data_IF_578917696751
#
_entry.id   IF_578917696751
#
_cell.length_a   1.000
_cell.length_b   1.000
_cell.length_c   1.000
_cell.angle_alpha   90.00
_cell.angle_beta   90.00
_cell.angle_gamma   90.00
#
_symmetry.space_group_name_H-M   'P 1'
#
loop_
_entity.id
_entity.type
_entity.pdbx_description
1 polymer ?
#
# COMPACT_ATOMS: atom_id res chain seq x y z
N UNK A 1 -1.62 -9.45 -13.88
CA UNK A 1 -1.42 -10.67 -14.59
C UNK A 1 -0.57 -11.77 -13.42
N UNK A 2 -0.47 -12.65 -12.82
CA UNK A 2 0.21 -13.53 -12.85
C UNK A 2 -0.16 -15.10 -13.06
N UNK A 3 0.90 -15.38 -13.86
CA UNK A 3 0.56 -16.88 -14.72
C UNK A 3 1.28 -17.64 -14.18
N UNK A 4 1.64 -18.69 -14.18
CA UNK A 4 2.20 -19.54 -13.54
C UNK A 4 1.40 -21.48 -14.17
N UNK A 5 2.17 -21.42 -15.45
CA UNK A 5 1.19 -23.01 -16.41
C UNK A 5 -0.32 -22.83 -16.55
N UNK A 6 -1.36 -23.55 -16.11
CA UNK A 6 -2.43 -23.57 -16.84
C UNK A 6 -3.00 -22.57 -15.75
N UNK A 7 -2.26 -22.03 -14.22
CA UNK A 7 -3.35 -21.57 -13.39
C UNK A 7 -3.04 -19.71 -13.71
N UNK A 8 -3.54 -19.22 -13.17
CA UNK A 8 -3.97 -17.71 -13.22
C UNK A 8 -3.88 -17.18 -12.02
N UNK A 9 -3.33 -15.88 -11.15
CA UNK A 9 -4.36 -15.41 -10.26
C UNK A 9 -4.15 -14.12 -10.55
N UNK A 10 -5.63 -13.58 -10.21
CA UNK A 10 -6.03 -11.89 -10.38
C UNK A 10 -6.11 -11.72 -8.69
N UNK A 11 -6.83 -10.14 -8.46
CA UNK A 11 -7.11 -9.75 -7.68
C UNK A 11 -8.49 -9.31 -8.31
N UNK A 12 -9.78 -8.82 -7.63
CA UNK A 12 -10.66 -8.78 -8.39
C UNK A 12 -11.77 -7.57 -7.47
N UNK A 13 -11.94 -6.46 -7.85
CA UNK A 13 -12.77 -5.68 -6.74
C UNK A 13 -14.43 -5.75 -6.39
N UNK A 14 -14.58 -5.83 -4.98
CA UNK A 14 -16.15 -6.85 -4.55
C UNK A 14 -17.00 -6.16 -5.56
N UNK A 15 -16.88 -4.52 -5.78
CA UNK A 15 -17.71 -4.32 -6.19
C UNK A 15 -18.14 -3.73 -7.70
N UNK A 16 -17.37 -4.05 -8.26
CA UNK A 16 -17.47 -4.05 -9.79
C UNK A 16 -17.00 -4.90 -10.84
N UNK A 17 -16.72 -6.46 -9.78
CA UNK A 17 -16.24 -7.53 -10.47
C UNK A 17 -15.02 -7.48 -11.47
N UNK A 18 -14.41 -6.59 -11.88
CA UNK A 18 -13.76 -6.46 -12.61
C UNK A 18 -12.10 -6.42 -12.08
N UNK A 19 -11.36 -6.85 -12.80
CA UNK A 19 -9.48 -6.90 -12.03
C UNK A 19 -9.11 -5.80 -11.36
N UNK A 20 -8.05 -5.83 -10.37
CA UNK A 20 -7.71 -4.39 -9.86
C UNK A 20 -6.51 -4.18 -11.56
N UNK A 21 -6.05 -3.16 -11.53
CA UNK A 21 -5.03 -2.78 -12.42
C UNK A 21 -4.15 -3.55 -11.75
N UNK A 22 -2.68 -3.87 -12.83
CA UNK A 22 -1.32 -4.77 -12.31
C UNK A 22 -0.53 -3.73 -12.90
N UNK A 23 0.90 -3.77 -11.96
CA UNK A 23 2.31 -3.34 -12.66
C UNK A 23 3.10 -4.21 -12.13
N UNK A 24 4.26 -4.38 -13.34
CA UNK A 24 5.08 -5.20 -13.14
C UNK A 24 6.14 -4.59 -12.82
N UNK A 25 6.94 -4.71 -11.51
CA UNK A 25 8.49 -3.80 -11.46
C UNK A 25 9.31 -4.08 -11.88
N UNK A 26 10.53 -3.09 -11.94
CA UNK A 26 11.85 -3.97 -12.50
C UNK A 26 12.48 -5.33 -11.88
N UNK A 27 12.31 -5.69 -10.85
CA UNK A 27 12.35 -6.87 -10.38
C UNK A 27 11.84 -7.74 -10.90
N UNK A 28 10.62 -7.81 -11.28
CA UNK A 28 9.76 -8.62 -12.02
C UNK A 28 8.80 -9.51 -11.38
N UNK A 29 8.63 -8.67 -10.37
CA UNK A 29 7.26 -8.63 -9.35
C UNK A 29 6.28 -7.95 -9.67
N UNK A 30 5.16 -8.67 -9.98
CA UNK A 30 3.90 -7.95 -10.40
C UNK A 30 3.23 -7.55 -9.02
N UNK A 31 2.58 -6.38 -9.08
CA UNK A 31 1.51 -5.99 -7.98
C UNK A 31 0.30 -5.00 -8.15
N UNK A 32 -0.41 -5.97 -7.69
CA UNK A 32 -2.14 -5.58 -8.21
C UNK A 32 -2.37 -4.09 -7.24
N UNK A 33 -3.11 -3.20 -7.58
CA UNK A 33 -3.14 -1.54 -7.20
C UNK A 33 -4.63 -1.60 -7.01
N UNK A 34 -4.60 -0.95 -6.05
CA UNK A 34 -5.96 -0.45 -5.33
C UNK A 34 -6.15 0.50 -4.46
N UNK A 35 -7.32 1.50 -4.48
CA UNK A 35 -7.47 2.23 -3.68
C UNK A 35 -6.79 1.62 -1.73
N UNK A 36 -6.79 2.51 -0.92
CA UNK A 36 -6.92 2.26 0.29
C UNK A 36 -8.10 2.18 0.89
N UNK A 37 -8.31 1.32 1.61
CA UNK A 37 -9.43 0.63 2.28
C UNK A 37 -10.50 -0.31 1.40
N UNK A 38 -9.93 -0.44 -0.18
CA UNK A 38 -10.85 -0.92 -1.12
C UNK A 38 -10.96 -2.69 -0.74
N UNK A 39 -11.92 -2.87 -0.56
CA UNK A 39 -12.10 -4.62 -0.71
C UNK A 39 -12.17 -5.20 -1.89
N UNK A 40 -11.48 -6.54 -1.61
CA UNK A 40 -11.35 -7.05 -2.68
C UNK A 40 -11.45 -8.69 -2.76
N UNK A 41 -11.46 -9.89 -3.88
CA UNK A 41 -11.41 -11.03 -4.16
C UNK A 41 -9.86 -11.35 -4.14
N UNK A 42 -9.86 -12.11 -4.01
CA UNK A 42 -8.47 -13.06 -5.08
C UNK A 42 -9.35 -14.30 -6.18
N UNK A 43 -9.23 -14.28 -7.29
CA UNK A 43 -9.53 -15.11 -8.29
C UNK A 43 -8.41 -15.89 -8.88
N UNK A 44 -8.74 -17.03 -8.88
CA UNK A 44 -7.92 -17.72 -9.29
C UNK A 44 -8.55 -18.84 -10.36
N UNK A 45 -8.05 -18.34 -11.80
CA UNK A 45 -8.75 -19.48 -13.03
C UNK A 45 -7.82 -20.70 -13.44
N UNK A 46 -8.42 -21.48 -13.99
CA UNK A 46 -7.88 -22.57 -14.62
C UNK A 46 -7.58 -22.70 -16.31
N UNK A 47 -6.53 -22.60 -16.67
CA UNK A 47 -6.49 -22.60 -18.43
C UNK A 47 -6.68 -24.06 -18.97
N UNK A 48 -7.96 -24.90 -19.26
CA UNK A 48 -7.81 -25.74 -19.73
C UNK A 48 -7.28 -25.58 -20.97
N UNK A 49 -6.67 -26.22 -21.73
CA UNK A 49 -6.10 -26.61 -23.06
C UNK A 49 -7.21 -27.55 -23.68
N UNK A 50 -7.74 -27.03 -24.60
CA UNK A 50 -9.13 -27.86 -24.95
C UNK A 50 -7.91 -28.85 -26.28
N UNK A 51 -6.80 -29.04 -26.41
CA UNK A 51 -6.20 -29.87 -27.30
C UNK A 51 -5.49 -31.15 -26.36
N UNK A 52 -5.62 -31.14 -24.94
CA UNK A 52 -5.57 -31.98 -24.02
C UNK A 52 -6.67 -32.29 -23.12
N UNK A 53 -6.85 -33.53 -23.50
CA UNK A 53 -8.65 -33.92 -23.41
C UNK A 53 -8.73 -34.88 -21.58
N UNK A 54 -7.35 -34.94 -21.53
CA UNK A 54 -7.15 -35.07 -19.58
C UNK A 54 -7.15 -34.06 -18.83
N UNK A 55 -6.47 -32.94 -19.47
CA UNK A 55 -6.85 -31.93 -18.65
C UNK A 55 -7.72 -31.61 -17.44
N UNK A 56 -8.92 -31.51 -18.55
CA UNK A 56 -10.09 -31.60 -18.00
C UNK A 56 -10.95 -32.21 -16.62
N UNK A 57 -10.13 -33.33 -16.72
CA UNK A 57 -10.66 -34.72 -15.65
C UNK A 57 -10.44 -34.30 -14.61
N UNK A 58 -8.94 -33.43 -14.47
CA UNK A 58 -8.16 -33.54 -13.45
C UNK A 58 -8.77 -32.17 -11.99
N UNK A 59 -9.08 -32.76 -10.79
CA UNK A 59 -9.95 -31.97 -9.89
C UNK A 59 -8.66 -31.22 -9.08
N UNK A 60 -8.71 -29.73 -9.36
CA UNK A 60 -7.48 -29.28 -8.35
C UNK A 60 -7.97 -28.46 -6.72
N UNK A 61 -7.16 -28.37 -5.65
CA UNK A 61 -7.21 -27.92 -4.33
C UNK A 61 -6.37 -26.47 -4.43
N UNK A 62 -7.33 -25.61 -4.34
CA UNK A 62 -6.28 -23.85 -4.01
C UNK A 62 -6.87 -24.14 -2.45
N UNK A 63 -5.49 -23.59 -1.97
CA UNK A 63 -5.40 -22.75 -0.55
C UNK A 63 -4.76 -21.33 -1.07
N UNK A 64 -5.26 -20.76 -0.02
CA UNK A 64 -5.05 -19.52 -0.28
C UNK A 64 -4.18 -18.84 1.18
N UNK A 65 -3.11 -18.40 1.37
CA UNK A 65 -2.49 -17.67 2.32
C UNK A 65 -2.25 -16.19 2.01
N UNK A 66 -2.30 -15.03 2.65
CA UNK A 66 -2.74 -13.96 3.00
C UNK A 66 -1.28 -12.77 3.96
N UNK A 67 -0.39 -12.78 3.19
CA UNK A 67 0.63 -11.70 4.32
C UNK A 67 1.12 -13.06 4.95
N UNK A 68 1.66 -14.39 4.84
CA UNK A 68 1.85 -15.69 5.57
C UNK A 68 0.39 -16.07 6.08
N UNK A 69 -0.40 -15.91 6.12
CA UNK A 69 -1.86 -16.30 7.44
C UNK A 69 -2.67 -17.27 6.37
N UNK A 70 -3.21 -18.59 7.08
CA UNK A 70 -3.66 -18.86 5.85
C UNK A 70 -5.51 -18.03 6.12
N UNK A 71 -5.88 -18.58 5.09
CA UNK A 71 -7.45 -18.12 4.58
C UNK A 71 -8.93 -19.05 5.86
N UNK A 72 -8.35 -20.02 5.86
CA UNK A 72 -8.94 -20.86 6.52
C UNK A 72 -10.03 -21.83 5.55
N UNK A 73 -9.78 -21.48 4.48
CA UNK A 73 -10.91 -22.62 3.99
C UNK A 73 -9.97 -22.81 2.29
N UNK A 74 -10.30 -24.05 1.57
CA UNK A 74 -9.63 -24.14 0.25
C UNK A 74 -11.00 -24.07 -0.80
N UNK A 75 -10.74 -24.30 -1.87
CA UNK A 75 -11.97 -24.24 -3.21
C UNK A 75 -11.32 -25.19 -4.28
N UNK A 76 -12.15 -25.85 -4.58
CA UNK A 76 -11.93 -26.93 -5.86
C UNK A 76 -11.95 -26.41 -7.20
N UNK A 77 -11.21 -26.18 -7.87
CA UNK A 77 -11.35 -26.08 -8.75
C UNK A 77 -11.54 -27.23 -9.98
N UNK A 78 -12.75 -27.79 -10.55
CA UNK A 78 -12.83 -28.76 -11.81
C UNK A 78 -13.03 -28.48 -13.06
N UNK A 79 -13.46 -29.47 -13.96
CA UNK A 79 -14.09 -28.99 -15.28
C UNK A 79 -14.75 -28.21 -15.66
N UNK A 80 -15.73 -27.92 -14.79
CA UNK A 80 -17.12 -27.24 -14.68
C UNK A 80 -17.15 -25.64 -14.16
N UNK A 81 -15.77 -25.48 -13.02
CA UNK A 81 -15.43 -24.60 -12.25
C UNK A 81 -13.94 -24.54 -12.41
N UNK A 82 -13.39 -22.78 -13.61
CA UNK A 82 -12.54 -22.78 -14.03
C UNK A 82 -12.49 -21.86 -13.58
N UNK A 83 -12.85 -21.14 -12.50
CA UNK A 83 -12.37 -20.16 -11.45
C UNK A 83 -13.09 -20.33 -10.24
N UNK A 84 -12.08 -20.05 -9.41
CA UNK A 84 -12.41 -19.75 -7.69
C UNK A 84 -12.29 -18.71 -7.29
N UNK A 85 -13.29 -18.18 -6.09
CA UNK A 85 -13.24 -16.62 -5.86
C UNK A 85 -12.78 -16.72 -3.90
N UNK A 86 -11.91 -16.41 -3.54
CA UNK A 86 -11.77 -16.12 -2.01
C UNK A 86 -12.29 -14.91 -1.52
N UNK A 87 -13.23 -14.94 -0.78
CA UNK A 87 -13.50 -13.78 -0.75
C UNK A 87 -12.71 -12.50 0.32
N UNK A 88 -12.52 -13.43 1.61
CA UNK A 88 -12.17 -13.68 2.67
C UNK A 88 -11.92 -14.01 3.70
N UNK A 89 -11.26 -13.65 5.01
CA UNK A 89 -10.62 -15.28 5.97
C UNK A 89 -11.92 -15.23 6.52
N UNK A 90 -11.95 -16.55 6.74
CA UNK A 90 -12.92 -17.63 7.64
C UNK A 90 -13.23 -17.10 8.83
N UNK A 91 -14.30 -16.59 9.44
CA UNK A 91 -14.57 -16.48 10.66
C UNK A 91 -14.83 -17.90 11.66
N UNK A 92 -16.65 -18.01 10.65
CA UNK A 92 -17.63 -19.07 11.67
C UNK A 92 -17.58 -19.77 10.14
N UNK A 93 -18.16 -21.29 9.78
CA UNK A 93 -18.56 -21.63 8.99
C UNK A 93 -19.39 -23.20 9.00
N UNK A 94 -20.18 -23.49 8.35
CA UNK A 94 -20.90 -24.76 8.46
C UNK A 94 -21.33 -24.60 6.65
N UNK A 95 -22.07 -26.59 6.31
CA UNK A 95 -22.24 -26.05 5.45
C UNK A 95 -23.65 -25.41 4.81
N UNK A 96 -24.08 -24.04 5.68
CA UNK A 96 -25.10 -23.96 5.41
C UNK A 96 -24.91 -22.20 5.15
N UNK A 97 -24.25 -21.71 5.99
CA UNK A 97 -23.84 -20.48 6.00
C UNK A 97 -22.36 -20.49 6.55
N UNK A 98 -21.38 -19.44 6.03
CA UNK A 98 -20.42 -19.27 6.73
C UNK A 98 -20.16 -17.22 6.62
N UNK A 99 -19.17 -16.76 7.46
CA UNK A 99 -19.15 -15.62 8.06
C UNK A 99 -17.66 -15.45 7.63
N UNK A 100 -17.06 -14.55 6.77
CA UNK A 100 -15.60 -14.16 5.89
C UNK A 100 -15.66 -12.88 6.64
N UNK A 101 -14.22 -12.29 7.11
CA UNK A 101 -13.71 -10.90 7.06
C UNK A 101 -13.11 -10.38 5.31
N UNK A 102 -13.26 -9.47 4.86
CA UNK A 102 -13.39 -9.32 3.72
C UNK A 102 -11.66 -9.16 3.79
N UNK A 103 -11.33 -9.43 2.39
CA UNK A 103 -9.69 -8.55 2.65
C UNK A 103 -10.17 -7.21 2.04
N UNK A 104 -9.16 -6.67 2.80
CA UNK A 104 -9.39 -5.04 2.30
C UNK A 104 -7.63 -4.32 2.15
N UNK A 105 -7.12 -3.55 1.06
CA UNK A 105 -5.99 -2.94 0.65
C UNK A 105 -5.88 -1.87 2.11
N UNK A 106 -4.81 -2.26 2.77
CA UNK A 106 -4.32 -1.51 4.03
C UNK A 106 -4.75 0.28 3.96
N UNK A 107 -5.34 0.43 4.76
CA UNK A 107 -5.65 2.07 5.01
C UNK A 107 -4.31 2.83 5.37
N UNK A 108 -4.10 3.95 5.25
CA UNK A 108 -2.95 5.18 6.06
C UNK A 108 -3.42 5.06 7.97
N UNK A 109 -3.22 4.75 8.82
CA UNK A 109 -3.50 4.61 10.31
C UNK A 109 -3.21 6.03 10.44
N UNK A 110 -4.19 6.92 10.12
CA UNK A 110 -4.73 8.27 10.66
C UNK A 110 -3.91 8.06 12.42
N UNK A 111 -4.84 7.55 12.96
CA UNK A 111 -4.42 7.70 14.81
C UNK A 111 -3.23 7.37 15.09
N UNK A 112 -2.29 8.22 15.65
CA UNK A 112 -0.47 7.86 16.31
C UNK A 112 -0.79 6.65 17.28
N UNK A 113 -1.72 6.42 17.72
CA UNK A 113 -2.37 5.95 18.81
C UNK A 113 -2.42 3.95 18.36
N UNK A 114 -3.18 4.20 17.32
CA UNK A 114 -3.37 2.73 16.92
C UNK A 114 -2.28 2.35 16.08
N UNK A 115 -1.23 3.24 14.92
CA UNK A 115 0.09 2.74 14.75
C UNK A 115 1.23 2.28 15.42
N UNK A 116 1.22 3.09 16.83
CA UNK A 116 2.21 2.39 18.00
C UNK A 116 1.62 0.86 18.21
N UNK A 117 0.32 0.63 17.84
CA UNK A 117 0.04 -0.51 18.36
C UNK A 117 0.16 -2.06 17.50
N UNK A 118 0.41 -1.36 15.77
CA UNK A 118 1.30 -2.25 14.82
C UNK A 118 2.50 -2.45 15.56
N UNK A 119 2.57 -4.50 15.47
CA UNK A 119 4.39 -4.75 15.57
C UNK A 119 5.69 -3.97 15.27
N UNK A 120 6.17 -3.40 15.80
CA UNK A 120 7.48 -2.70 15.21
C UNK A 120 8.15 -3.53 14.66
N UNK A 121 9.02 -3.57 12.99
CA UNK A 121 10.02 -4.11 12.79
C UNK A 121 9.46 -5.02 12.29
N UNK A 122 7.73 -5.21 10.98
CA UNK A 122 7.99 -5.83 9.97
C UNK A 122 8.46 -4.93 8.82
N UNK A 123 9.61 -5.13 7.60
CA UNK A 123 10.00 -4.25 7.02
C UNK A 123 8.94 -3.90 6.12
N UNK A 124 9.03 -2.55 5.21
CA UNK A 124 8.05 -2.22 4.45
C UNK A 124 7.58 -3.01 3.16
N UNK A 125 7.39 -4.17 3.51
CA UNK A 125 7.08 -5.12 2.57
C UNK A 125 6.11 -5.07 1.92
N UNK A 126 5.06 -5.14 0.26
CA UNK A 126 4.08 -5.38 0.34
C UNK A 126 3.66 -6.37 0.98
N UNK A 127 2.23 -6.30 0.59
CA UNK A 127 1.05 -7.43 0.99
C UNK A 127 1.57 -8.34 -0.27
N UNK A 128 1.46 -9.81 0.18
CA UNK A 128 1.84 -10.74 -0.47
C UNK A 128 0.31 -11.61 -0.61
N UNK A 129 -0.13 -12.25 -2.04
CA UNK A 129 -1.24 -13.45 -1.92
C UNK A 129 0.06 -14.70 -2.53
N UNK A 130 -0.59 -15.50 -2.12
CA UNK A 130 0.24 -16.94 -1.99
C UNK A 130 -1.02 -18.09 -2.37
N UNK A 131 -1.23 -18.11 -3.32
CA UNK A 131 -1.90 -19.45 -3.83
C UNK A 131 -1.35 -20.54 -3.66
N UNK A 132 -1.53 -22.49 -2.94
CA UNK A 132 -0.84 -23.10 -3.53
C UNK A 132 -2.31 -24.45 -3.87
N UNK A 133 -1.87 -24.54 -5.06
CA UNK A 133 -2.40 -25.47 -5.70
C UNK A 133 -1.98 -26.58 -6.17
N UNK A 134 -2.79 -27.66 -5.32
CA UNK A 134 -2.50 -29.12 -5.39
C UNK A 134 -3.31 -29.88 -6.26
N UNK A 135 -2.60 -31.06 -7.57
CA UNK A 135 -3.93 -31.70 -8.23
C UNK A 135 -4.79 -32.57 -6.66
N UNK A 136 -5.73 -32.84 -7.09
CA UNK A 136 -6.70 -33.65 -5.96
C UNK A 136 -7.67 -34.74 -6.41
N UNK A 137 -8.09 -35.43 -5.56
CA UNK A 137 -8.94 -36.19 -5.77
C UNK A 137 -10.19 -36.07 -4.83
N UNK A 138 -11.22 -35.47 -4.92
CA UNK A 138 -12.52 -35.17 -4.21
C UNK A 138 -13.02 -37.08 -3.65
N UNK A 139 -12.71 -36.81 -2.29
CA UNK A 139 -13.56 -38.02 -1.61
C UNK A 139 -14.81 -37.87 -0.74
N UNK A 140 -15.70 -38.72 -0.92
CA UNK A 140 -16.62 -38.91 -0.23
C UNK A 140 -17.17 -37.67 0.75
N UNK A 141 -18.39 -37.01 0.81
CA UNK A 141 -18.42 -36.20 1.91
C UNK A 141 -18.49 -36.60 3.35
N UNK A 142 -17.74 -35.90 4.08
CA UNK A 142 -17.64 -36.76 5.43
C UNK A 142 -18.29 -35.66 5.96
N UNK A 143 -19.55 -36.47 7.03
CA UNK A 143 -20.56 -36.08 7.64
C UNK A 143 -19.62 -35.01 8.68
N UNK A 144 -19.47 -33.76 8.93
CA UNK A 144 -18.40 -33.13 9.70
C UNK A 144 -19.31 -31.92 11.12
N UNK A 145 -18.72 -32.06 12.57
CA UNK A 145 -18.95 -31.06 13.11
C UNK A 145 -18.45 -29.81 12.50
N UNK A 146 -18.95 -28.58 13.48
CA UNK A 146 -18.48 -27.08 13.22
C UNK A 146 -16.97 -27.20 12.54
N UNK A 147 -16.85 -26.05 11.68
CA UNK A 147 -15.25 -25.95 11.41
C UNK A 147 -15.36 -24.83 12.50
N UNK A 148 -14.44 -24.63 13.46
CA UNK A 148 -14.26 -24.21 14.39
C UNK A 148 -13.46 -22.96 13.98
N UNK A 149 -12.99 -21.61 14.35
CA UNK A 149 -12.97 -20.64 13.88
C UNK A 149 -11.08 -20.60 13.24
N UNK A 150 -10.78 -20.28 11.71
CA UNK A 150 -9.58 -20.24 11.69
C UNK A 150 -9.00 -19.11 12.42
N UNK A 151 -8.29 -19.34 13.49
CA UNK A 151 -7.13 -18.31 14.29
C UNK A 151 -7.55 -17.31 13.96
N UNK A 152 -8.38 -16.54 14.26
CA UNK A 152 -8.79 -14.99 14.28
C UNK A 152 -7.95 -14.28 15.35
N UNK A 153 -6.62 -14.23 15.08
CA UNK A 153 -5.51 -13.70 15.83
C UNK A 153 -5.76 -11.89 16.06
N UNK A 154 -6.93 -11.83 17.35
CA UNK A 154 -6.86 -10.65 17.49
C UNK A 154 -6.05 -10.58 18.75
N UNK A 155 -4.41 -10.92 18.20
CA UNK A 155 -3.15 -10.80 18.84
C UNK A 155 -3.42 -8.84 18.70
N UNK A 156 -3.80 -8.28 19.42
CA UNK A 156 -3.32 -7.34 19.80
C UNK A 156 -2.56 -7.27 20.91
N UNK A 157 -1.21 -7.72 20.53
CA UNK A 157 -0.24 -8.08 21.59
C UNK A 157 0.26 -6.36 21.93
N UNK A 158 -0.71 -6.24 23.24
CA UNK A 158 -0.03 -4.91 24.21
C UNK A 158 1.77 -4.88 24.38
N UNK A 159 2.15 -3.84 23.66
CA UNK A 159 3.54 -3.25 24.03
C UNK A 159 3.73 -2.17 24.74
N UNK A 160 4.83 -1.96 25.18
CA UNK A 160 5.22 -0.75 25.84
C UNK A 160 5.01 0.76 25.62
N UNK A 161 4.64 1.27 26.10
CA UNK A 161 3.97 2.84 25.60
C UNK A 161 5.44 3.58 26.09
N UNK A 162 6.20 4.18 25.15
CA UNK A 162 7.06 5.03 24.88
C UNK A 162 8.20 5.05 24.31
N UNK A 163 7.73 5.77 23.05
CA UNK A 163 8.73 5.90 21.95
C UNK A 163 8.35 6.17 21.09
N UNK A 164 8.90 7.17 20.16
CA UNK A 164 7.76 8.66 18.98
C UNK A 164 8.73 7.78 17.73
N UNK A 165 7.81 6.98 17.25
CA UNK A 165 8.08 5.86 15.99
C UNK A 165 7.50 6.72 15.03
N UNK A 166 8.13 6.91 13.86
CA UNK A 166 7.21 7.76 12.48
C UNK A 166 6.64 6.48 12.15
N UNK A 167 5.53 7.10 11.86
CA UNK A 167 3.96 6.77 10.83
C UNK A 167 4.77 5.85 9.64
N UNK A 168 5.06 4.15 10.16
CA UNK A 168 4.97 3.57 9.13
C UNK A 168 3.77 3.06 8.86
N UNK A 169 2.77 3.57 7.83
CA UNK A 169 2.00 2.52 7.34
C UNK A 169 2.32 0.85 7.04
N UNK A 170 1.92 0.27 7.77
CA UNK A 170 1.86 -1.58 7.85
C UNK A 170 0.86 -1.80 6.61
N UNK A 171 1.12 -2.52 5.22
CA UNK A 171 1.09 -2.31 4.50
C UNK A 171 0.26 -4.09 4.51
N UNK A 172 -0.05 -4.20 5.42
CA UNK A 172 -1.19 -5.99 5.72
C UNK A 172 -1.88 -5.97 5.26
N UNK A 173 -2.88 -7.10 5.07
CA UNK A 173 -4.39 -6.83 4.46
C UNK A 173 -4.73 -6.73 5.62
N UNK A 174 -5.74 -5.97 5.65
CA UNK A 174 -6.84 -5.18 6.88
C UNK A 174 -7.81 -6.48 6.48
N UNK A 175 -8.27 -6.83 7.99
CA UNK A 175 -9.72 -7.60 8.03
C UNK A 175 -10.48 -6.99 8.00
N UNK A 176 -11.60 -7.06 6.59
CA UNK A 176 -12.52 -5.91 6.56
C UNK A 176 -13.77 -6.48 6.93
N UNK A 177 -14.86 -5.57 6.48
CA UNK A 177 -16.53 -5.84 7.65
C UNK A 177 -16.50 -7.66 7.56
N UNK A 178 -17.54 -8.28 8.32
CA UNK A 178 -17.91 -9.29 8.34
C UNK A 178 -18.91 -9.53 7.12
N UNK A 179 -18.86 -10.81 6.19
CA UNK A 179 -19.68 -10.65 5.22
C UNK A 179 -20.57 -12.04 5.44
N UNK A 180 -21.42 -12.60 5.15
CA UNK A 180 -22.23 -13.85 5.22
C UNK A 180 -22.25 -14.07 3.58
N UNK A 181 -22.22 -15.17 3.48
CA UNK A 181 -22.54 -16.28 2.24
C UNK A 181 -22.55 -17.65 2.38
N UNK A 182 -22.87 -18.15 1.26
CA UNK A 182 -23.59 -19.45 1.14
C UNK A 182 -22.33 -20.82 1.97
N UNK A 183 -22.94 -21.86 2.52
CA UNK A 183 -22.12 -22.63 3.61
C UNK A 183 -21.20 -23.36 2.70
N UNK A 184 -19.65 -23.75 3.24
CA UNK A 184 -19.03 -23.98 2.27
C UNK A 184 -19.30 -25.89 2.77
N UNK A 185 -19.10 -26.46 1.39
CA UNK A 185 -19.32 -27.72 1.12
C UNK A 185 -18.17 -29.37 1.93
N UNK A 186 -18.25 -29.25 2.71
CA UNK A 186 -17.07 -30.44 3.49
C UNK A 186 -16.83 -31.37 2.19
N UNK A 187 -15.67 -31.35 1.45
CA UNK A 187 -15.28 -32.99 1.11
C UNK A 187 -14.14 -32.95 1.67
N UNK A 188 -13.99 -34.22 2.03
CA UNK A 188 -12.61 -34.22 2.08
C UNK A 188 -11.96 -34.69 0.66
N UNK A 189 -10.44 -34.14 0.69
CA UNK A 189 -9.85 -34.18 -0.47
C UNK A 189 -8.36 -34.92 -0.09
N UNK A 190 -8.10 -35.63 -1.48
CA UNK A 190 -6.28 -36.32 -1.20
C UNK A 190 -5.75 -35.36 -2.47
N UNK A 191 -4.39 -35.12 -1.75
CA UNK A 191 -3.95 -33.97 -2.43
C UNK A 191 -2.60 -35.26 -3.39
N UNK A 192 -2.05 -34.43 -4.27
CA UNK A 192 -1.09 -35.50 -4.91
C UNK A 192 -0.61 -34.89 -5.91
N UNK A 193 1.10 -35.27 -6.04
CA UNK A 193 1.99 -34.73 -6.74
C UNK A 193 2.54 -33.31 -5.98
N UNK A 194 3.57 -32.70 -6.80
CA UNK A 194 4.16 -31.31 -5.89
C UNK A 194 2.58 -29.92 -6.40
N UNK A 195 2.74 -29.66 -5.63
CA UNK A 195 1.93 -28.36 -5.94
C UNK A 195 2.58 -27.11 -6.67
N UNK A 196 1.53 -26.60 -7.64
CA UNK A 196 2.04 -25.18 -8.12
C UNK A 196 1.68 -24.13 -7.33
N UNK A 197 2.87 -23.54 -7.42
CA UNK A 197 2.39 -21.97 -6.31
C UNK A 197 2.74 -20.70 -7.10
N UNK A 198 1.59 -20.00 -6.66
CA UNK A 198 1.65 -18.35 -7.21
C UNK A 198 1.79 -17.46 -6.41
N UNK A 199 2.64 -16.31 -6.49
CA UNK A 199 2.54 -15.31 -5.74
C UNK A 199 2.64 -14.14 -6.31
N UNK A 200 1.72 -13.28 -5.86
CA UNK A 200 1.30 -12.10 -6.26
C UNK A 200 1.18 -11.02 -5.66
N UNK A 201 1.86 -9.66 -5.79
CA UNK A 201 2.04 -9.23 -4.90
C UNK A 201 1.11 -7.73 -4.81
N UNK A 202 0.36 -7.14 -3.86
CA UNK A 202 -0.41 -5.91 -3.72
C UNK A 202 0.06 -4.83 -3.04
N UNK A 203 -0.68 -3.54 -3.72
CA UNK A 203 -0.50 -2.29 -3.14
C UNK A 203 -0.92 -1.18 -3.41
N UNK A 204 -0.72 -0.33 -2.39
CA UNK A 204 -1.43 1.30 -3.05
C UNK A 204 -0.77 2.15 -4.03
N UNK A 205 -1.52 2.71 -4.69
CA UNK A 205 -1.01 3.46 -5.85
C UNK A 205 0.48 4.45 -5.15
N UNK A 206 0.02 5.59 -4.60
CA UNK A 206 0.72 6.18 -3.77
C UNK A 206 1.82 5.64 -3.04
N UNK A 207 1.90 4.40 -2.26
CA UNK A 207 3.18 3.53 -1.83
C UNK A 207 4.03 3.06 -3.35
N UNK A 208 3.25 2.37 -4.14
CA UNK A 208 3.91 2.38 -5.46
C UNK A 208 4.62 3.26 -6.09
N UNK A 209 4.30 4.06 -5.85
CA UNK A 209 5.06 5.94 -6.55
C UNK A 209 6.03 5.96 -5.94
N UNK A 210 5.99 5.67 -4.12
CA UNK A 210 6.92 6.07 -3.15
C UNK A 210 8.28 5.11 -3.38
N UNK A 211 7.65 4.24 -3.66
CA UNK A 211 8.86 3.05 -4.22
C UNK A 211 9.32 3.23 -5.28
N UNK A 212 8.59 3.84 -6.56
CA UNK A 212 9.46 4.10 -7.66
C UNK A 212 8.62 3.08 -8.76
N UNK A 213 8.24 2.12 -8.53
CA UNK A 213 7.43 1.55 -8.98
C UNK A 213 6.16 2.02 -10.08
N UNK A 214 5.70 2.61 -9.79
CA UNK A 214 4.59 3.80 -10.35
C UNK A 214 5.29 4.58 -10.34
N UNK A 215 5.26 5.22 -11.74
CA UNK A 215 6.40 6.19 -12.55
C UNK A 215 4.97 7.12 -13.63
N UNK A 216 5.06 8.18 -12.98
CA UNK A 216 3.86 9.02 -13.85
C UNK A 216 4.49 9.44 -15.29
N UNK A 217 5.64 8.84 -15.63
CA UNK A 217 6.36 9.42 -16.92
C UNK A 217 6.25 8.31 -17.67
N UNK A 218 5.71 7.19 -17.26
CA UNK A 218 5.28 6.02 -18.09
C UNK A 218 3.81 5.98 -18.40
N UNK A 219 3.48 6.30 -19.86
CA UNK A 219 2.19 6.01 -19.92
C UNK A 219 1.07 4.81 -19.53
N UNK A 220 1.52 3.99 -19.22
CA UNK A 220 0.45 2.89 -19.19
C UNK A 220 0.73 3.10 -17.41
N UNK A 221 1.82 3.61 -16.77
CA UNK A 221 1.58 3.67 -15.59
C UNK A 221 0.96 5.12 -14.89
N UNK A 222 0.90 6.48 -15.72
CA UNK A 222 0.25 6.98 -15.45
C UNK A 222 -1.49 6.83 -15.84
N UNK A 223 -1.64 5.87 -16.51
CA UNK A 223 -3.15 5.99 -16.56
C UNK A 223 -3.51 4.98 -15.51
N UNK A 224 -2.94 3.70 -14.79
CA UNK A 224 -3.54 3.50 -13.45
C UNK A 224 -3.29 4.59 -12.37
N UNK A 225 -2.94 5.53 -12.25
CA UNK A 225 -2.48 6.74 -11.39
C UNK A 225 -3.77 7.43 -11.17
N UNK A 226 -4.21 7.52 -12.66
CA UNK A 226 -5.72 8.39 -13.12
C UNK A 226 -7.05 7.87 -12.57
N UNK A 227 -6.82 6.08 -12.36
CA UNK A 227 -7.85 5.48 -11.69
C UNK A 227 -8.08 6.04 -9.89
N UNK A 228 -6.93 6.60 -9.68
CA UNK A 228 -6.63 6.50 -7.72
C UNK A 228 -6.57 8.37 -7.84
N UNK A 229 -7.53 8.80 -7.26
CA UNK A 229 -7.47 10.56 -6.87
C UNK A 229 -6.72 10.71 -5.83
N UNK A 230 -6.38 9.94 -5.11
CA UNK A 230 -4.96 10.19 -4.06
C UNK A 230 -3.57 10.24 -4.60
N UNK A 231 -3.31 10.17 -5.92
CA UNK A 231 -2.29 10.08 -6.68
C UNK A 231 -1.82 11.22 -7.31
N UNK A 232 -3.66 12.33 -7.56
CA UNK A 232 -3.16 13.27 -7.97
C UNK A 232 -2.46 14.25 -7.25
N UNK A 233 -1.28 14.97 -8.24
CA UNK A 233 -0.22 15.91 -7.88
C UNK A 233 -0.93 17.03 -7.37
N UNK A 234 -0.92 17.75 -6.22
CA UNK A 234 -1.67 19.15 -6.22
C UNK A 234 -1.13 20.16 -7.08
N UNK A 235 -0.24 19.99 -7.82
CA UNK A 235 -0.46 21.20 -8.79
C UNK A 235 -0.88 21.17 -9.81
N UNK A 236 -2.06 20.39 -9.93
CA UNK A 236 -3.32 20.51 -10.73
C UNK A 236 -4.35 21.79 -10.58
N UNK A 237 -4.34 21.68 -8.96
CA UNK A 237 -5.60 21.94 -8.62
C UNK A 237 -5.02 24.12 -8.39
N UNK A 238 -3.67 23.90 -8.54
CA UNK A 238 -3.37 25.85 -8.52
C UNK A 238 -3.59 26.24 -9.99
N UNK A 239 -3.03 25.03 -10.75
CA UNK A 239 -3.24 26.15 -12.41
C UNK A 239 -4.46 26.25 -12.88
N UNK A 240 -5.82 26.05 -12.61
CA UNK A 240 -7.44 25.98 -12.49
C UNK A 240 -7.86 27.44 -11.43
N UNK A 241 -7.31 28.22 -10.74
CA UNK A 241 -7.52 29.32 -9.83
C UNK A 241 -7.91 30.31 -10.42
N UNK A 242 -8.54 30.28 -11.12
CA UNK A 242 -9.28 31.58 -11.58
C UNK A 242 -9.69 32.44 -10.45
N UNK A 243 -8.75 33.43 -10.48
CA UNK A 243 -9.00 35.38 -10.00
C UNK A 243 -10.30 35.85 -10.13
N UNK A 244 -11.63 35.07 -9.45
CA UNK A 244 -12.93 35.82 -9.37
C UNK A 244 -12.21 36.60 -8.35
N UNK A 245 -11.82 38.20 -9.09
CA UNK A 245 -11.80 39.39 -8.16
C UNK A 245 -12.94 39.78 -7.79
N UNK A 246 -13.84 39.85 -6.39
CA UNK A 246 -14.65 40.16 -5.98
C UNK A 246 -14.67 41.31 -5.37
N UNK A 247 -14.92 42.25 -6.16
CA UNK A 247 -14.66 43.71 -5.93
C UNK A 247 -16.00 44.37 -4.65
N UNK A 248 -14.92 45.19 -4.20
CA UNK A 248 -15.74 46.01 -2.97
C UNK A 248 -16.61 46.97 -3.54
N UNK A 249 -17.76 46.75 -2.35
CA UNK A 249 -18.43 47.63 -2.20
C UNK A 249 -19.10 48.22 -1.02
N UNK A 250 -18.09 49.45 -0.62
CA UNK A 250 -18.73 50.36 0.64
C UNK A 250 -20.71 50.97 -0.32
N UNK A 251 -21.22 50.70 0.44
CA UNK A 251 -21.57 52.30 1.97
C UNK A 251 -22.89 52.42 2.38
N UNK A 252 -23.34 53.05 3.38
CA UNK A 252 -24.33 54.01 4.10
C UNK A 252 -25.77 52.84 4.13
N UNK A 253 -25.68 52.96 5.83
CA UNK A 253 -26.65 53.58 6.64
C UNK A 253 -27.86 53.27 6.43
N UNK A 254 -28.59 53.99 8.39
CA UNK A 254 -29.32 53.90 8.90
C UNK A 254 -30.55 52.85 9.55
N UNK A 255 -30.20 53.35 10.98
CA UNK A 255 -31.57 53.50 12.13
C UNK A 255 -32.03 52.20 12.89
N UNK A 256 -31.74 52.42 14.16
CA UNK A 256 -33.08 52.14 15.21
C UNK A 256 -32.46 50.63 16.00
N UNK A 257 -32.02 50.66 17.05
CA UNK A 257 -32.35 51.51 18.13
C UNK A 257 -32.63 50.35 20.08
N UNK A 258 -32.40 51.45 20.61
CA UNK A 258 -32.78 51.20 21.95
C UNK A 258 -31.95 50.80 22.81
N UNK A 259 -31.27 50.37 23.73
CA UNK A 259 -31.20 50.37 25.21
C UNK A 259 -30.30 49.57 26.21
N UNK A 260 -29.52 50.47 27.10
CA UNK A 260 -29.36 49.68 28.21
C UNK A 260 -27.97 49.70 28.30
N UNK A 261 -27.32 51.02 29.41
CA UNK A 261 -26.65 51.07 30.31
C UNK A 261 -26.10 49.81 30.74
N UNK A 262 -24.41 49.84 30.87
CA UNK A 262 -23.52 49.79 32.39
C UNK A 262 -22.45 49.91 32.34
N UNK A 263 -22.07 50.68 32.86
CA UNK A 263 -20.64 51.56 33.00
C UNK A 263 -19.49 50.33 33.97
N UNK A 264 -18.46 50.04 33.71
CA UNK A 264 -17.59 49.86 34.43
C UNK A 264 -16.28 50.29 34.00
N UNK A 265 -15.36 50.81 34.12
CA UNK A 265 -13.47 51.36 34.30
C UNK A 265 -12.69 50.52 34.52
N UNK A 266 -11.26 50.97 33.98
CA UNK A 266 -10.03 50.32 33.94
C UNK A 266 -9.29 49.27 33.46
N UNK A 267 -8.61 49.09 32.75
CA UNK A 267 -7.36 49.42 32.87
C UNK A 267 -6.28 49.02 31.99
N UNK A 268 -4.83 49.44 31.27
CA UNK A 268 -3.75 49.18 30.76
C UNK A 268 -4.01 48.46 29.38
N UNK A 269 -3.49 48.92 28.46
CA UNK A 269 -2.07 49.08 28.64
C UNK A 269 -1.31 48.19 27.97
N UNK A 270 -0.65 49.25 26.72
CA UNK A 270 0.77 48.60 26.57
C UNK A 270 0.98 47.04 25.17
N UNK A 271 0.23 46.37 24.43
CA UNK A 271 1.13 45.22 23.33
C UNK A 271 0.94 45.39 21.57
N UNK A 272 0.78 46.41 21.31
CA UNK A 272 0.42 47.05 19.86
C UNK A 272 2.08 47.60 19.45
N UNK A 273 3.25 46.59 19.66
CA UNK A 273 4.28 47.04 19.18
C UNK A 273 5.52 46.02 18.37
N UNK A 274 4.96 44.76 18.88
CA UNK A 274 5.88 43.44 18.09
C UNK A 274 5.08 42.59 17.42
N UNK A 275 4.92 42.88 16.33
CA UNK A 275 4.66 42.62 14.80
C UNK A 275 4.78 42.88 13.51
N UNK A 276 6.41 43.49 13.68
CA UNK A 276 6.99 44.02 12.72
C UNK A 276 8.50 43.71 12.56
N UNK A 277 9.02 42.41 13.33
CA UNK A 277 10.56 41.98 13.34
C UNK A 277 10.14 40.09 13.25
N UNK A 278 9.76 39.76 12.84
CA UNK A 278 9.47 38.43 11.84
C UNK A 278 9.58 38.05 10.23
N UNK A 279 9.56 39.12 9.61
CA UNK A 279 9.60 39.42 8.14
C UNK A 279 10.64 39.02 7.37
N UNK A 280 11.94 38.02 8.48
CA UNK A 280 13.09 38.21 8.03
C UNK A 280 13.70 36.78 7.74
N UNK A 281 12.90 35.42 7.96
CA UNK A 281 13.33 34.30 8.16
C UNK A 281 12.95 33.37 7.41
N UNK A 282 12.67 33.67 5.97
CA UNK A 282 12.16 32.56 4.76
C UNK A 282 13.72 32.40 4.43
N UNK A 283 14.06 31.00 4.85
CA UNK A 283 15.31 29.89 4.59
C UNK A 283 14.55 29.50 2.86
N UNK A 284 15.41 30.68 2.06
CA UNK A 284 15.57 29.68 0.54
C UNK A 284 15.74 28.22 0.40
N UNK A 285 14.56 27.76 -0.02
CA UNK A 285 14.63 26.69 -0.24
C UNK A 285 15.44 26.74 -1.89
N UNK A 286 16.71 26.26 -2.04
CA UNK A 286 17.05 26.87 -3.22
C UNK A 286 16.65 25.79 -4.28
N UNK A 287 15.74 26.05 -4.78
CA UNK A 287 15.34 25.06 -5.99
C UNK A 287 16.77 24.56 -7.10
N UNK A 288 17.27 23.64 -6.66
CA UNK A 288 18.24 23.09 -7.84
C UNK A 288 17.59 22.82 -9.32
N UNK A 289 18.45 23.67 -10.22
CA UNK A 289 17.95 23.53 -11.43
C UNK A 289 19.26 22.81 -11.79
N UNK A 290 18.68 21.91 -12.30
CA UNK A 290 19.25 20.41 -12.91
C UNK A 290 18.97 19.91 -14.56
N UNK A 291 18.85 21.89 -14.82
CA UNK A 291 18.86 21.66 -16.78
C UNK A 291 20.01 22.66 -17.17
N UNK A 292 20.48 23.31 -15.91
CA UNK A 292 22.06 24.19 -15.42
C UNK A 292 23.11 23.10 -16.02
N UNK A 293 24.10 23.29 -16.77
CA UNK A 293 25.34 22.69 -17.20
C UNK A 293 26.23 22.31 -16.05
N UNK A 294 27.10 21.10 -15.81
CA UNK A 294 27.28 21.32 -14.38
C UNK A 294 29.03 22.59 -14.56
N UNK A 295 29.20 23.16 -13.60
CA UNK A 295 29.87 24.03 -13.21
C UNK A 295 31.34 23.35 -13.55
N UNK A 296 32.33 24.30 -14.14
CA UNK A 296 33.71 23.60 -14.33
C UNK A 296 34.46 22.82 -13.26
N UNK A 297 34.55 23.60 -11.96
CA UNK A 297 34.47 23.12 -10.89
C UNK A 297 33.91 21.93 -9.89
N UNK A 298 33.26 20.76 -10.14
CA UNK A 298 32.35 20.60 -9.79
C UNK A 298 33.46 19.06 -9.22
N UNK A 299 34.05 19.02 -8.10
CA UNK A 299 34.75 17.74 -7.41
C UNK A 299 34.47 16.50 -7.48
N UNK A 300 33.12 16.38 -7.59
CA UNK A 300 32.48 15.06 -7.57
C UNK A 300 32.81 14.21 -9.01
N UNK A 301 32.68 15.41 -9.87
CA UNK A 301 33.09 14.93 -11.43
C UNK A 301 34.37 14.88 -11.52
N UNK A 302 35.06 15.32 -11.10
CA UNK A 302 36.84 15.68 -11.19
C UNK A 302 37.54 14.10 -10.42
N UNK A 303 37.10 14.11 -9.44
CA UNK A 303 37.05 12.65 -8.43
C UNK A 303 36.86 11.16 -9.61
N UNK A 304 35.68 11.42 -9.94
CA UNK A 304 35.23 10.02 -11.19
C UNK A 304 35.95 10.06 -11.69
N UNK A 305 36.36 11.02 -12.79
CA UNK A 305 37.40 11.16 -14.07
C UNK A 305 38.46 10.60 -13.37
N UNK A 306 39.28 10.98 -12.42
CA UNK A 306 40.61 10.17 -11.94
C UNK A 306 40.53 8.81 -11.40
N UNK A 307 39.77 8.04 -11.21
CA UNK A 307 39.54 7.15 -10.48
C UNK A 307 39.61 6.86 -9.24
N UNK A 308 39.23 7.99 -8.05
CA UNK A 308 39.75 8.10 -7.03
C UNK A 308 37.90 8.37 -6.68
N UNK A 309 37.85 7.24 -5.40
CA UNK A 309 37.20 7.37 -4.27
C UNK A 309 36.54 8.42 -3.25
N UNK A 310 35.56 8.78 -3.09
CA UNK A 310 35.78 10.29 -2.49
C UNK A 310 35.34 9.62 -1.26
N UNK A 311 35.70 9.93 -0.13
CA UNK A 311 35.37 9.04 1.74
C UNK A 311 35.19 10.06 2.28
N UNK A 312 33.91 10.11 2.95
CA UNK A 312 33.49 11.03 3.94
C UNK A 312 34.29 10.68 5.46
N UNK A 313 34.87 12.04 6.11
CA UNK A 313 35.62 11.43 7.34
C UNK A 313 34.43 11.62 8.28
N UNK A 314 33.98 11.40 9.11
CA UNK A 314 33.51 11.21 10.53
C UNK A 314 33.66 11.61 11.48
N UNK A 315 35.16 11.38 11.87
CA UNK A 315 35.72 11.72 12.78
C UNK A 315 36.15 12.89 13.36
N UNK A 316 35.63 13.83 12.85
CA UNK A 316 35.69 15.40 12.62
C UNK A 316 34.73 15.62 14.59
N UNK A 317 35.28 16.49 14.73
CA UNK A 317 34.42 17.04 16.27
C UNK A 317 32.58 17.41 15.75
N UNK A 318 32.03 17.09 16.39
CA UNK A 318 30.57 17.03 16.21
C UNK A 318 30.10 18.67 15.68
N UNK A 319 31.27 19.58 15.93
CA UNK A 319 30.63 20.98 15.55
C UNK A 319 31.21 21.87 13.93
N UNK A 320 31.86 20.59 13.17
CA UNK A 320 32.13 20.86 11.88
C UNK A 320 31.72 19.98 10.92
N UNK A 321 31.69 20.67 9.83
CA UNK A 321 30.77 20.01 8.87
C UNK A 321 31.65 18.85 8.27
N UNK A 322 31.06 17.60 7.85
CA UNK A 322 31.47 16.77 7.13
C UNK A 322 32.65 16.94 5.78
N UNK A 323 33.91 16.28 6.21
CA UNK A 323 35.23 16.37 5.29
C UNK A 323 34.96 15.40 4.21
N UNK A 324 34.46 16.03 2.95
CA UNK A 324 34.53 15.01 2.14
C UNK A 324 36.05 14.89 1.31
N UNK A 325 36.95 14.08 1.17
CA UNK A 325 38.11 13.76 0.42
C UNK A 325 38.55 12.56 -0.30
N UNK A 326 39.12 12.97 -1.50
CA UNK A 326 39.38 11.60 -3.15
C UNK A 326 40.16 10.79 -2.51
N UNK A 327 40.28 9.31 -2.02
CA UNK A 327 40.97 8.41 -1.81
C UNK A 327 41.48 7.72 -3.35
N UNK A 328 42.70 7.39 -3.64
CA UNK A 328 43.09 6.24 -4.37
C UNK A 328 42.60 4.99 -4.31
N UNK A 329 41.58 4.25 -5.27
CA UNK A 329 40.98 2.94 -5.31
C UNK A 329 42.12 2.13 -5.16
N UNK A 330 42.45 1.38 -4.40
CA UNK A 330 43.32 0.35 -3.46
C UNK A 330 42.83 -0.47 -5.19
N UNK A 331 43.94 -1.21 -6.07
CA UNK A 331 44.15 -2.31 -6.48
C UNK A 331 44.53 -3.94 -5.93
N UNK A 332 43.11 -4.23 -5.48
CA UNK A 332 43.50 -5.83 -5.14
C UNK A 332 43.95 -6.39 -6.14
N UNK A 333 45.25 -6.90 -5.96
CA UNK A 333 45.90 -8.19 -6.56
C UNK A 333 45.27 -9.68 -6.21
N UNK A 334 44.52 -9.90 -7.39
CA UNK A 334 44.04 -11.34 -7.29
C UNK A 334 45.53 -12.21 -7.16
N UNK A 335 45.79 -12.72 -5.88
CA UNK A 335 46.70 -13.71 -5.65
C UNK A 335 45.98 -14.76 -6.20
#
# INVERSE_FOLDING_TARGET
MVRVGDFELHLVRTDTRTACPEVTAPDGRTYAVAAPGAPFNVCISRFINPADPYSALVNHNVSLTMDGRSVGYSCNLDALHQTVNFAGFLQQGDLLACTYSTFVFAQPVEDAAAAARQPAAQNLEAGTVKATIWQAVLQAAVPQGSLGPANTSTAVAKLPEGKKFFTAPSLVTGAGAPVSGPGLMSCSVQRFGPPTVIDLCYETASTLMLRRVLRPEISAHHAILQMFPETATKDEAEASGVHEDKEEDEDEDEEGGAGGSRKRRREGGAAQQRQQQQAGRRQRAEVVDLTRAPAPNDEILAANRAGKELVCDLTCDDDEQPHWHAVKKPLHRLG
#
